data_IF_832293476095
#
_entry.id   IF_832293476095
#
_cell.length_a   1.000
_cell.length_b   1.000
_cell.length_c   1.000
_cell.angle_alpha   90.00
_cell.angle_beta   90.00
_cell.angle_gamma   90.00
#
_symmetry.space_group_name_H-M   'P 1'
#
loop_
_entity.id
_entity.type
_entity.pdbx_description
1 polymer ?
#
# COMPACT_ATOMS: atom_id res chain seq x y z
N UNK A 1 -4.72 18.46 -1.30
CA UNK A 1 -4.35 20.11 -1.09
C UNK A 1 -4.80 21.27 -0.38
N UNK A 2 -3.99 21.71 0.44
CA UNK A 2 -4.17 23.01 1.14
C UNK A 2 -4.01 24.21 0.09
N UNK A 3 -5.25 24.93 0.44
CA UNK A 3 -5.26 26.36 -0.49
C UNK A 3 -5.64 27.44 0.55
N UNK A 4 -4.16 28.24 0.56
CA UNK A 4 -4.30 29.61 1.27
C UNK A 4 -4.82 30.74 0.65
N UNK A 5 -3.51 31.79 1.38
CA UNK A 5 -3.37 32.74 0.39
C UNK A 5 -2.06 33.51 0.30
N UNK A 6 -1.45 33.13 -0.41
CA UNK A 6 0.02 33.75 -0.53
C UNK A 6 0.21 34.94 -0.75
N UNK A 7 1.60 35.82 -0.50
CA UNK A 7 1.90 37.00 -0.11
C UNK A 7 3.62 37.13 0.27
N UNK A 8 3.92 38.41 0.48
CA UNK A 8 5.57 38.54 0.74
C UNK A 8 5.74 38.01 1.87
N UNK A 9 7.20 36.79 2.29
CA UNK A 9 7.92 36.33 3.06
C UNK A 9 7.64 37.42 4.62
N UNK A 10 8.04 38.55 4.29
CA UNK A 10 8.21 39.53 5.28
C UNK A 10 6.62 40.25 5.94
N UNK A 11 5.57 39.63 5.44
CA UNK A 11 4.60 40.31 5.67
C UNK A 11 3.84 39.06 6.01
N UNK A 12 3.59 38.02 6.79
CA UNK A 12 3.13 36.93 7.11
C UNK A 12 1.38 37.31 7.29
N UNK A 13 1.22 38.17 8.19
CA UNK A 13 0.28 38.77 8.76
C UNK A 13 -0.96 38.99 7.75
N UNK A 14 -0.51 39.16 6.35
CA UNK A 14 -1.60 39.21 5.55
C UNK A 14 -2.11 38.16 4.67
N UNK A 15 -1.06 36.95 4.82
CA UNK A 15 -0.86 35.83 4.17
C UNK A 15 -2.13 34.58 5.18
N UNK A 16 -2.55 33.62 4.67
CA UNK A 16 -3.25 32.17 5.12
C UNK A 16 -1.59 31.25 4.49
N UNK A 17 -1.21 31.03 4.94
CA UNK A 17 0.01 30.02 4.78
C UNK A 17 0.36 28.66 4.63
N UNK A 18 -0.28 27.62 3.31
CA UNK A 18 -0.45 26.59 3.42
C UNK A 18 0.99 25.79 3.56
N UNK A 19 2.24 26.13 3.98
CA UNK A 19 3.26 25.40 3.87
C UNK A 19 3.28 24.76 5.48
N UNK A 20 2.59 25.96 6.46
CA UNK A 20 3.04 26.12 7.81
C UNK A 20 1.63 24.74 8.04
N UNK A 21 0.00 25.08 7.41
CA UNK A 21 -0.93 24.40 7.26
C UNK A 21 -0.81 23.00 7.15
N UNK A 22 0.14 22.93 6.14
CA UNK A 22 -0.01 21.70 5.46
C UNK A 22 1.36 20.41 6.59
N UNK A 23 1.68 21.24 7.04
CA UNK A 23 2.96 20.35 8.03
C UNK A 23 2.22 20.04 9.13
N UNK A 24 1.27 20.68 9.94
CA UNK A 24 0.80 20.59 10.86
C UNK A 24 -0.98 19.00 10.35
N UNK A 25 -1.16 19.05 8.99
CA UNK A 25 -1.96 17.79 8.54
C UNK A 25 -1.11 16.89 9.03
N UNK A 26 0.04 16.79 8.34
CA UNK A 26 1.25 15.91 8.40
C UNK A 26 1.30 15.36 9.30
N UNK A 27 1.91 16.34 10.27
CA UNK A 27 1.84 16.03 12.14
C UNK A 27 0.81 15.01 12.41
N UNK A 28 -0.35 15.58 12.68
CA UNK A 28 -1.48 15.09 13.21
C UNK A 28 -1.84 13.91 12.29
N UNK A 29 -1.48 13.13 11.04
CA UNK A 29 -2.02 12.26 10.49
C UNK A 29 -1.19 11.34 11.01
N UNK A 30 -0.16 11.46 11.90
CA UNK A 30 0.83 10.15 12.23
C UNK A 30 -0.19 9.73 13.64
N UNK A 31 -1.49 10.49 14.38
CA UNK A 31 -2.27 10.62 15.11
C UNK A 31 -2.79 9.15 14.65
N UNK A 32 -3.11 9.29 13.58
CA UNK A 32 -4.21 8.08 12.96
C UNK A 32 -3.99 6.81 13.29
N UNK A 33 -2.89 6.44 12.88
CA UNK A 33 -2.17 4.76 13.04
C UNK A 33 -1.88 4.73 14.95
N UNK A 34 -1.56 5.68 15.15
CA UNK A 34 -1.50 5.26 16.80
C UNK A 34 -2.35 5.78 17.96
N UNK A 35 -3.17 6.12 16.99
CA UNK A 35 -4.59 6.20 18.44
C UNK A 35 -5.67 6.12 18.04
N UNK A 36 -6.13 5.88 16.92
CA UNK A 36 -7.19 5.67 16.06
C UNK A 36 -7.78 4.57 15.32
N UNK A 37 -6.47 3.79 14.67
CA UNK A 37 -6.08 2.10 14.77
C UNK A 37 -6.38 1.34 15.71
N UNK A 38 -6.80 0.07 15.79
CA UNK A 38 -6.23 -1.30 16.68
C UNK A 38 -4.90 -1.67 16.41
N UNK A 39 -4.15 -1.87 17.16
CA UNK A 39 -3.09 -2.09 17.54
C UNK A 39 -3.04 -3.44 16.99
N UNK A 40 -3.96 -4.10 17.15
CA UNK A 40 -3.66 -5.69 16.32
C UNK A 40 -3.91 -5.35 14.85
N UNK A 41 -4.57 -4.16 13.92
CA UNK A 41 -4.58 -4.00 12.21
C UNK A 41 -3.74 -3.20 12.16
N UNK A 42 -2.62 -3.93 11.47
CA UNK A 42 -1.63 -3.88 10.58
C UNK A 42 -1.87 -2.91 9.37
N UNK A 43 -1.14 -1.30 9.92
CA UNK A 43 -1.44 0.06 9.15
C UNK A 43 -0.23 0.49 8.91
N UNK A 44 -0.49 1.06 7.29
CA UNK A 44 1.01 2.02 6.93
C UNK A 44 0.11 3.20 6.30
N UNK A 45 0.54 4.46 6.97
CA UNK A 45 0.22 5.53 6.39
C UNK A 45 1.50 6.79 6.35
N UNK A 46 2.05 6.14 4.92
CA UNK A 46 3.05 7.68 4.36
C UNK A 46 2.74 8.46 4.06
N UNK A 47 3.03 9.89 4.35
CA UNK A 47 3.60 10.94 3.47
C UNK A 47 4.57 10.90 2.55
N UNK A 48 4.49 10.92 1.24
CA UNK A 48 5.70 10.97 0.47
C UNK A 48 6.26 11.89 -0.80
N UNK A 49 5.16 12.84 -0.72
CA UNK A 49 5.40 14.05 -1.56
C UNK A 49 4.87 15.28 -0.90
N UNK A 50 5.52 16.43 -0.85
CA UNK A 50 4.97 17.76 -0.11
C UNK A 50 5.55 19.04 -1.79
N UNK A 51 4.62 19.64 -2.03
CA UNK A 51 5.24 20.29 -2.73
C UNK A 51 4.49 21.63 -2.68
N UNK A 52 5.10 22.87 -2.78
CA UNK A 52 4.74 24.52 -2.49
C UNK A 52 5.94 25.03 -2.51
N UNK A 53 5.35 26.12 -3.40
CA UNK A 53 6.63 27.73 -3.39
C UNK A 53 7.70 27.24 -4.21
N UNK A 54 8.12 28.66 -5.03
CA UNK A 54 8.67 28.54 -6.02
C UNK A 54 10.09 29.85 -5.42
N UNK A 55 9.93 30.70 -4.80
CA UNK A 55 10.72 31.62 -4.52
C UNK A 55 11.07 31.69 -2.56
N UNK A 56 11.57 31.28 -2.12
CA UNK A 56 12.19 31.64 -0.98
C UNK A 56 11.61 32.70 -0.20
N UNK A 57 11.32 33.87 -0.47
CA UNK A 57 10.87 35.16 -0.38
C UNK A 57 9.07 34.98 -0.54
N UNK A 58 8.59 34.41 -1.20
CA UNK A 58 6.95 34.37 -1.61
C UNK A 58 6.46 33.76 -0.59
N UNK A 59 5.27 33.42 0.01
CA UNK A 59 4.24 32.04 0.54
C UNK A 59 3.44 31.92 -0.67
N UNK A 60 3.61 30.62 -0.89
CA UNK A 60 2.76 30.50 -1.93
C UNK A 60 1.36 29.97 -1.55
N UNK A 61 -0.18 30.05 -2.60
CA UNK A 61 -1.01 30.07 -2.84
C UNK A 61 -1.38 28.66 -2.07
N UNK A 62 -0.66 27.91 -2.72
CA UNK A 62 -1.49 26.43 -2.05
C UNK A 62 0.05 25.69 -1.79
N UNK A 63 -0.29 24.73 -1.23
CA UNK A 63 0.81 23.18 -1.60
C UNK A 63 -0.19 21.95 -1.73
N UNK A 64 0.47 20.94 -2.31
CA UNK A 64 0.27 19.64 -2.84
C UNK A 64 0.80 18.67 -1.49
N UNK A 65 -0.14 17.93 -0.99
CA UNK A 65 0.56 16.62 -0.07
C UNK A 65 -0.43 15.47 -0.94
N UNK A 66 0.70 14.24 -1.19
CA UNK A 66 0.47 12.84 -1.36
C UNK A 66 1.26 11.98 -0.54
N UNK A 67 0.56 10.97 -0.49
CA UNK A 67 0.61 9.78 0.35
C UNK A 67 0.38 8.24 -0.33
N UNK A 68 0.16 7.62 0.88
CA UNK A 68 0.06 5.90 0.36
C UNK A 68 -0.76 5.79 1.61
N UNK A 69 -1.63 4.95 1.94
CA UNK A 69 -2.29 3.54 2.95
C UNK A 69 -2.16 2.61 2.41
N UNK A 70 -1.65 1.52 3.46
CA UNK A 70 -1.92 -0.12 3.70
C UNK A 70 -2.71 -0.68 4.69
N UNK A 71 -3.54 -1.28 4.13
CA UNK A 71 -4.64 -2.05 5.98
C UNK A 71 -4.81 -3.46 4.55
N UNK A 72 -4.70 -4.17 5.39
CA UNK A 72 -5.71 -5.61 5.15
C UNK A 72 -7.29 -5.03 5.11
N UNK A 73 -7.82 -4.56 5.75
CA UNK A 73 -9.38 -4.64 6.48
C UNK A 73 -10.09 -3.61 5.60
N UNK A 74 -11.27 -3.32 4.75
CA UNK A 74 -11.91 -2.53 4.01
C UNK A 74 -12.53 -1.82 5.35
N UNK A 75 -12.73 -2.36 6.43
CA UNK A 75 -13.18 -1.15 7.77
C UNK A 75 -12.24 0.00 8.26
N UNK A 76 -10.67 -0.85 8.26
CA UNK A 76 -9.52 0.39 8.22
C UNK A 76 -9.11 1.45 7.36
N UNK A 77 -9.49 0.95 6.31
CA UNK A 77 -9.47 1.58 5.41
C UNK A 77 -9.99 2.71 5.04
N UNK A 78 -11.76 2.71 5.03
CA UNK A 78 -12.66 3.85 5.50
C UNK A 78 -12.59 4.57 6.56
N UNK A 79 -12.09 4.33 7.70
CA UNK A 79 -11.66 4.60 8.47
C UNK A 79 -10.30 5.57 8.74
N UNK A 80 -9.32 5.51 8.03
CA UNK A 80 -8.22 6.33 7.61
C UNK A 80 -8.54 7.14 6.76
N UNK A 81 -9.77 7.04 5.75
CA UNK A 81 -10.05 8.27 4.60
C UNK A 81 -11.18 9.31 5.57
N UNK A 82 -11.77 8.26 6.28
CA UNK A 82 -13.10 9.43 7.05
C UNK A 82 -11.74 10.31 8.34
N UNK A 83 -10.83 9.47 8.91
CA UNK A 83 -9.85 10.19 9.55
C UNK A 83 -9.06 11.28 8.63
N UNK A 84 -8.66 10.92 8.46
CA UNK A 84 -7.95 11.96 7.30
C UNK A 84 -8.22 13.14 6.86
N UNK A 85 -9.53 12.91 5.96
CA UNK A 85 -10.00 13.93 5.62
C UNK A 85 -11.05 15.21 6.77
N UNK A 86 -11.41 14.48 8.00
CA UNK A 86 -11.77 15.58 9.32
C UNK A 86 -10.25 16.60 9.76
N UNK A 87 -9.23 15.71 9.86
CA UNK A 87 -7.95 16.08 10.29
C UNK A 87 -7.90 17.34 9.57
N UNK A 88 -8.21 17.06 7.96
CA UNK A 88 -7.39 18.04 7.24
C UNK A 88 -8.65 18.86 7.05
N UNK A 89 -9.97 18.90 7.00
CA UNK A 89 -10.48 19.89 7.70
C UNK A 89 -10.82 20.70 8.99
N UNK A 90 -10.61 20.19 9.71
CA UNK A 90 -10.19 20.78 11.13
C UNK A 90 -9.31 21.77 11.12
N UNK A 91 -7.92 21.47 10.53
CA UNK A 91 -6.84 21.71 10.31
C UNK A 91 -7.16 23.37 9.49
N UNK A 92 -7.89 23.06 8.56
CA UNK A 92 -7.41 23.97 7.29
C UNK A 92 -8.87 24.96 7.93
N UNK A 93 -10.02 24.88 8.28
CA UNK A 93 -10.94 25.68 8.71
C UNK A 93 -10.41 26.14 10.30
N UNK A 94 -9.29 25.50 11.46
CA UNK A 94 -8.66 26.36 12.60
C UNK A 94 -7.73 27.45 11.86
N UNK A 95 -7.30 27.49 10.63
CA UNK A 95 -6.05 28.91 9.79
C UNK A 95 -6.58 29.59 8.98
N UNK A 96 -8.15 29.11 8.77
CA UNK A 96 -8.98 30.12 7.43
C UNK A 96 -8.48 29.38 6.07
N UNK A 97 -7.64 27.97 5.91
CA UNK A 97 -7.53 27.49 4.49
C UNK A 97 -8.79 26.95 3.98
N UNK A 98 -9.00 27.03 2.45
CA UNK A 98 -9.30 25.97 2.05
C UNK A 98 -8.31 24.70 1.65
N UNK A 99 -9.34 23.29 1.08
CA UNK A 99 -8.64 22.32 0.81
C UNK A 99 -9.13 21.26 0.05
N UNK A 100 -8.81 20.29 -0.77
CA UNK A 100 -8.88 19.84 -1.69
C UNK A 100 -8.18 18.08 -1.45
N UNK A 101 -9.63 17.51 -0.90
CA UNK A 101 -9.03 16.32 -0.49
C UNK A 101 -9.43 14.87 -1.07
N UNK A 102 -8.61 14.35 -1.73
CA UNK A 102 -8.52 13.23 -2.63
C UNK A 102 -8.04 11.70 -2.07
N UNK A 103 -8.90 10.84 -1.85
CA UNK A 103 -8.55 9.30 -1.40
C UNK A 103 -8.64 8.45 -2.47
N UNK A 104 -7.99 7.66 -3.42
CA UNK A 104 -8.20 6.64 -4.65
C UNK A 104 -8.26 5.57 -3.82
N UNK A 105 -9.13 4.81 -3.80
CA UNK A 105 -9.32 3.21 -3.49
C UNK A 105 -8.88 2.71 -4.64
N UNK A 106 -7.78 1.87 -4.55
CA UNK A 106 -6.90 1.18 -5.52
C UNK A 106 -6.99 -0.11 -5.33
N UNK A 107 -6.22 -0.91 -4.80
CA UNK A 107 -6.34 -2.14 -4.74
C UNK A 107 -6.74 -2.82 -3.21
N UNK A 108 -7.57 -3.79 -3.75
CA UNK A 108 -8.02 -4.61 -2.09
C UNK A 108 -6.98 -5.64 -1.47
N UNK A 109 -7.08 -6.00 -0.22
CA UNK A 109 -5.93 -6.97 0.19
C UNK A 109 -6.14 -8.27 -0.46
N UNK A 110 -5.06 -8.74 -1.12
CA UNK A 110 -5.60 -10.44 -2.03
C UNK A 110 -5.17 -11.16 -1.08
N UNK A 111 -6.45 -12.28 -0.44
CA UNK A 111 -6.92 -12.57 0.42
C UNK A 111 -6.48 -14.14 -0.66
N UNK A 112 -6.14 -15.20 -0.13
CA UNK A 112 -6.42 -16.35 -0.38
C UNK A 112 -7.63 -17.11 -0.30
N UNK A 113 -8.79 -18.03 -0.57
CA UNK A 113 -9.35 -18.86 -0.77
C UNK A 113 -9.03 -20.30 -0.18
N UNK A 114 -9.45 -20.38 1.17
CA UNK A 114 -8.52 -21.37 1.85
C UNK A 114 -8.35 -22.98 1.37
N UNK A 115 -9.04 -23.57 0.34
CA UNK A 115 -9.04 -24.43 -0.27
C UNK A 115 -8.28 -24.13 -1.32
N UNK A 116 -7.89 -23.56 -1.80
CA UNK A 116 -7.10 -23.09 -2.98
C UNK A 116 -5.76 -23.10 -2.59
N UNK A 117 -5.74 -22.07 -1.28
CA UNK A 117 -4.06 -22.05 -0.68
C UNK A 117 -3.83 -23.61 -0.22
N UNK A 118 -4.20 -24.51 0.64
CA UNK A 118 -4.47 -25.91 0.89
C UNK A 118 -3.68 -26.34 -0.49
N UNK A 119 -4.35 -26.45 -1.41
CA UNK A 119 -4.30 -27.42 -2.32
C UNK A 119 -2.70 -26.78 -3.06
N UNK A 120 -2.90 -25.68 -3.08
CA UNK A 120 -1.56 -24.70 -4.08
C UNK A 120 -0.17 -25.48 -3.06
N UNK A 121 -0.56 -25.17 -1.74
CA UNK A 121 0.60 -25.54 -0.68
C UNK A 121 1.06 -26.77 -0.61
N UNK A 122 0.10 -27.78 -0.79
CA UNK A 122 0.60 -29.55 -1.27
C UNK A 122 1.30 -29.35 -2.72
N UNK A 123 0.72 -29.04 -3.48
CA UNK A 123 1.29 -29.16 -4.94
C UNK A 123 3.11 -28.77 -4.85
N UNK A 124 3.33 -27.40 -4.29
CA UNK A 124 4.31 -27.26 -4.16
C UNK A 124 5.21 -27.98 -3.25
N UNK A 125 4.42 -28.47 -2.07
CA UNK A 125 5.43 -29.77 -1.54
C UNK A 125 5.90 -30.83 -2.45
N UNK A 126 4.82 -31.47 -3.13
CA UNK A 126 5.40 -32.37 -3.77
C UNK A 126 6.66 -32.18 -4.63
N UNK A 127 6.10 -30.30 -5.26
CA UNK A 127 7.82 -30.71 -6.24
C UNK A 127 8.72 -29.77 -5.57
N UNK A 128 9.12 -29.34 -4.36
CA UNK A 128 10.16 -28.80 -3.95
C UNK A 128 10.46 -29.24 -2.51
N UNK A 129 9.93 -29.93 -1.95
CA UNK A 129 9.28 -30.62 -0.72
C UNK A 129 9.23 -29.83 0.55
N UNK A 130 8.48 -30.37 1.71
CA UNK A 130 8.16 -29.40 2.85
C UNK A 130 9.00 -28.18 3.23
N UNK A 131 10.44 -28.91 3.52
CA UNK A 131 11.13 -27.81 4.25
C UNK A 131 11.26 -26.50 3.08
N UNK A 132 10.72 -26.61 1.89
CA UNK A 132 11.10 -25.66 0.71
C UNK A 132 10.10 -24.44 0.99
N UNK A 133 8.83 -24.97 1.42
CA UNK A 133 7.34 -24.44 1.35
C UNK A 133 6.85 -23.84 2.80
N UNK A 134 7.04 -22.48 2.45
CA UNK A 134 6.43 -21.83 4.18
C UNK A 134 4.65 -21.59 3.91
N UNK A 135 4.27 -22.25 4.26
CA UNK A 135 2.68 -22.16 4.36
C UNK A 135 2.12 -21.16 4.95
N UNK A 136 2.47 -20.68 5.92
CA UNK A 136 2.18 -19.50 6.57
C UNK A 136 2.76 -18.42 6.52
N UNK A 137 3.50 -17.28 5.56
CA UNK A 137 4.46 -16.40 5.63
C UNK A 137 3.68 -14.99 5.78
N UNK A 138 4.54 -14.58 6.49
CA UNK A 138 4.57 -13.05 7.00
C UNK A 138 3.30 -12.82 6.07
N UNK A 139 2.26 -11.88 6.11
CA UNK A 139 1.48 -11.05 5.71
C UNK A 139 2.63 -9.63 5.17
N UNK A 140 2.01 -9.63 3.46
CA UNK A 140 2.79 -8.02 2.95
C UNK A 140 1.85 -7.60 2.72
N UNK A 141 2.55 -5.83 2.65
CA UNK A 141 1.27 -4.48 2.26
C UNK A 141 1.72 -4.30 0.99
N UNK A 142 2.81 -5.13 0.10
CA UNK A 142 2.31 -5.09 -0.89
C UNK A 142 1.18 -5.05 -1.98
N UNK A 143 0.80 -4.38 -2.87
CA UNK A 143 -0.43 -4.61 -3.82
C UNK A 143 -0.03 -5.04 -4.93
N UNK A 144 -1.82 -6.15 -5.04
CA UNK A 144 -1.59 -7.36 -6.34
C UNK A 144 -2.68 -6.98 -6.90
N UNK A 145 -2.91 -6.65 -8.48
CA UNK A 145 -4.46 -6.87 -9.30
C UNK A 145 -5.05 -8.22 -9.43
N UNK A 146 -4.67 -9.33 -8.60
CA UNK A 146 -5.15 -10.39 -8.74
C UNK A 146 -6.23 -10.45 -7.63
N UNK A 147 -5.62 -9.41 -6.45
CA UNK A 147 -6.77 -9.23 -5.73
C UNK A 147 -8.43 -8.96 -6.15
N UNK A 148 -8.22 -8.46 -7.74
CA UNK A 148 -9.99 -7.97 -7.94
C UNK A 148 -10.07 -9.63 -8.48
N UNK A 149 -9.18 -10.86 -8.67
CA UNK A 149 -9.78 -12.08 -9.39
C UNK A 149 -10.47 -12.96 -8.17
N UNK A 150 -9.74 -12.49 -7.26
CA UNK A 150 -10.31 -13.22 -5.58
C UNK A 150 -11.90 -12.87 -5.29
N UNK A 151 -11.76 -11.57 -5.56
CA UNK A 151 -13.23 -11.03 -4.88
C UNK A 151 -14.30 -11.87 -6.09
N UNK A 152 -14.25 -12.19 -7.40
CA UNK A 152 -15.22 -12.81 -8.13
C UNK A 152 -14.44 -14.25 -8.82
N UNK A 153 -13.93 -14.91 -7.90
CA UNK A 153 -13.47 -16.35 -8.09
C UNK A 153 -13.00 -16.63 -6.64
N UNK A 154 -13.01 -17.96 -6.15
CA UNK A 154 -12.11 -18.33 -5.41
C UNK A 154 -10.50 -18.91 -5.76
N UNK A 155 -9.66 -18.86 -5.65
CA UNK A 155 -7.94 -18.53 -5.88
C UNK A 155 -7.01 -18.87 -4.61
N UNK A 156 -5.75 -18.79 -4.85
CA UNK A 156 -4.77 -18.76 -4.82
C UNK A 156 -3.85 -18.20 -5.52
N UNK A 157 -3.06 -16.60 -4.68
CA UNK A 157 -1.74 -16.24 -4.97
C UNK A 157 -0.73 -16.73 -4.33
N UNK A 158 0.28 -17.58 -5.26
CA UNK A 158 1.69 -17.56 -4.31
C UNK A 158 2.86 -16.84 -4.93
N UNK A 159 3.75 -16.87 -3.82
CA UNK A 159 5.22 -16.72 -4.58
C UNK A 159 5.73 -17.78 -4.80
N UNK A 160 6.91 -17.52 -6.00
CA UNK A 160 8.24 -17.94 -5.75
C UNK A 160 9.49 -17.63 -5.61
N UNK A 161 10.36 -18.13 -4.60
CA UNK A 161 11.22 -17.45 -3.95
C UNK A 161 12.53 -16.97 -5.23
N UNK A 162 13.02 -16.11 -5.03
CA UNK A 162 13.83 -15.75 -6.06
C UNK A 162 15.32 -16.39 -6.03
N UNK A 163 15.81 -16.92 -4.21
CA UNK A 163 16.80 -17.17 -3.87
C UNK A 163 17.50 -16.63 -3.10
N UNK A 164 19.13 -16.60 -2.95
CA UNK A 164 19.57 -15.47 -2.24
C UNK A 164 20.93 -15.41 -2.98
N UNK A 165 21.57 -15.55 -4.25
CA UNK A 165 22.11 -15.19 -5.03
C UNK A 165 22.40 -14.09 -5.38
N UNK A 166 23.62 -13.56 -6.62
CA UNK A 166 23.36 -12.59 -7.04
C UNK A 166 21.80 -12.16 -7.42
N UNK A 167 22.09 -10.81 -7.51
CA UNK A 167 20.46 -9.91 -7.89
C UNK A 167 19.22 -10.71 -6.92
N UNK A 168 19.34 -11.93 -6.12
CA UNK A 168 18.43 -11.82 -5.13
C UNK A 168 17.72 -10.66 -4.23
N UNK A 169 18.06 -9.48 -4.47
CA UNK A 169 17.24 -8.25 -3.56
C UNK A 169 16.40 -8.23 -3.84
N UNK A 170 15.65 -7.57 -3.23
CA UNK A 170 14.25 -7.01 -2.98
C UNK A 170 13.60 -6.62 -4.35
N UNK A 171 12.34 -6.63 -4.98
CA UNK A 171 11.80 -5.97 -6.24
C UNK A 171 12.06 -4.64 -6.33
N UNK A 172 11.63 -3.94 -7.20
CA UNK A 172 11.87 -2.56 -7.45
C UNK A 172 13.32 -2.09 -6.82
N UNK A 173 14.45 -2.68 -6.79
CA UNK A 173 15.66 -2.41 -6.65
C UNK A 173 16.46 -2.61 -7.97
N UNK A 174 17.19 -1.80 -8.48
CA UNK A 174 17.97 -1.56 -9.86
C UNK A 174 18.79 -3.27 -10.18
N UNK A 175 19.30 -3.71 -9.06
CA UNK A 175 19.93 -4.61 -8.85
C UNK A 175 19.54 -5.86 -8.60
N UNK A 176 18.11 -6.15 -8.80
CA UNK A 176 17.73 -7.44 -8.83
C UNK A 176 17.32 -7.76 -10.47
N UNK A 177 17.72 -9.09 -10.22
CA UNK A 177 17.70 -9.84 -11.62
C UNK A 177 17.20 -11.43 -11.57
N UNK A 178 16.04 -11.45 -11.89
CA UNK A 178 15.20 -13.12 -12.06
C UNK A 178 15.91 -14.18 -11.80
N UNK A 179 15.59 -14.87 -11.43
CA UNK A 179 16.44 -16.09 -11.34
C UNK A 179 16.15 -17.22 -12.57
N UNK A 180 16.62 -17.38 -13.28
CA UNK A 180 16.10 -18.53 -14.36
C UNK A 180 16.08 -20.04 -14.15
N UNK A 181 16.92 -20.33 -12.99
CA UNK A 181 16.85 -21.43 -12.62
C UNK A 181 15.39 -21.85 -11.81
N UNK A 182 14.29 -21.09 -11.28
CA UNK A 182 13.45 -21.32 -11.01
C UNK A 182 12.15 -21.27 -11.72
N UNK A 183 12.32 -20.97 -13.46
CA UNK A 183 11.19 -21.44 -14.28
C UNK A 183 11.05 -22.75 -14.48
N UNK A 184 12.05 -23.67 -14.13
CA UNK A 184 11.08 -25.18 -14.63
C UNK A 184 10.36 -25.61 -13.10
N UNK A 185 10.85 -24.85 -12.07
CA UNK A 185 9.55 -25.34 -10.65
C UNK A 185 8.30 -24.59 -11.32
N UNK A 186 8.17 -23.14 -11.58
CA UNK A 186 7.06 -22.45 -11.91
C UNK A 186 6.52 -23.54 -12.98
N UNK A 187 6.85 -24.09 -14.11
CA UNK A 187 6.50 -24.50 -14.87
C UNK A 187 6.09 -25.76 -14.58
N UNK A 188 6.22 -26.89 -13.79
CA UNK A 188 6.24 -27.79 -13.12
C UNK A 188 5.13 -27.72 -12.42
N UNK A 189 4.66 -26.45 -11.22
CA UNK A 189 3.45 -25.98 -10.48
C UNK A 189 2.69 -26.28 -11.37
N UNK A 190 2.39 -25.33 -12.18
CA UNK A 190 1.18 -25.40 -12.97
C UNK A 190 0.77 -26.21 -13.78
N UNK A 191 1.70 -27.54 -13.93
CA UNK A 191 1.22 -28.77 -14.97
C UNK A 191 0.69 -29.81 -13.84
N UNK A 192 1.58 -29.57 -12.80
CA UNK A 192 0.90 -30.59 -11.58
C UNK A 192 -0.32 -30.28 -11.09
N UNK A 193 -0.68 -28.80 -10.78
CA UNK A 193 -1.81 -28.17 -10.66
C UNK A 193 -2.99 -28.68 -11.50
N UNK A 194 -2.42 -28.33 -12.72
CA UNK A 194 -3.81 -28.59 -13.51
C UNK A 194 -4.05 -29.82 -14.01
N UNK A 195 -2.94 -31.11 -13.53
CA UNK A 195 -2.84 -32.50 -13.52
C UNK A 195 -4.14 -32.76 -12.78
N UNK A 196 -3.54 -32.05 -11.47
CA UNK A 196 -4.40 -32.54 -10.02
C UNK A 196 -6.23 -32.22 -10.34
N UNK A 197 -6.28 -30.75 -10.59
CA UNK A 197 -7.63 -30.31 -10.88
C UNK A 197 -8.19 -31.03 -11.78
N UNK A 198 -8.01 -31.20 -12.82
CA UNK A 198 -8.54 -31.86 -14.09
C UNK A 198 -9.07 -33.06 -14.21
N UNK A 199 -7.85 -34.37 -12.97
CA UNK A 199 -7.69 -35.79 -12.52
C UNK A 199 -9.26 -35.80 -11.19
N UNK A 200 -9.42 -34.78 -10.81
CA UNK A 200 -10.16 -34.91 -9.80
C UNK A 200 -11.76 -35.28 -10.44
N UNK A 201 -12.18 -34.69 -11.80
CA UNK A 201 -13.58 -34.70 -12.46
C UNK A 201 -13.91 -35.81 -13.48
N UNK A 202 -12.87 -36.76 -12.63
CA UNK A 202 -12.84 -38.70 -13.34
C UNK A 202 -13.43 -39.34 -12.51
#
# INVERSE_FOLDING_TARGET
KIIGKGGHAAMPQTTVDPIIIGTKVIDAYQSIVSRYVDPQEPVVLSVTQFHGGDAYNVIPNEVEIKGCTRCFSPKVQNQLEQQMEKITESICNAYGADYVFEFEHRYPATINSKNEAELSGKIAQKISGEDMVNLSPTPSMGSEDFAYMLQEKPGSYIWIGNGDGEGSCMIHNPGYDFNDKVLPIGATYWVELAEHILSADN
#
